data_IF_051221118974
#
_entry.id   IF_051221118974
#
_cell.length_a   1.000
_cell.length_b   1.000
_cell.length_c   1.000
_cell.angle_alpha   90.00
_cell.angle_beta   90.00
_cell.angle_gamma   90.00
#
_symmetry.space_group_name_H-M   'P 1'
#
loop_
_entity.id
_entity.type
_entity.pdbx_description
1 polymer ?
#
# COMPACT_ATOMS: atom_id res chain seq x y z
N UNK A 1 -4.69 -3.08 24.84
CA UNK A 1 -4.31 -2.48 23.19
C UNK A 1 -4.61 -1.28 22.42
N UNK A 2 -3.51 -0.22 22.21
CA UNK A 2 -3.97 1.17 21.82
C UNK A 2 -4.99 0.44 20.04
N UNK A 3 -5.47 1.68 19.97
CA UNK A 3 -6.21 1.25 18.56
C UNK A 3 -5.47 1.58 17.48
N UNK A 4 -6.07 1.19 16.52
CA UNK A 4 -5.04 1.50 15.28
C UNK A 4 -5.40 3.23 15.01
N UNK A 5 -6.54 3.97 15.02
CA UNK A 5 -5.85 5.14 15.04
C UNK A 5 -5.18 6.56 15.37
N UNK A 6 -5.21 5.75 16.57
CA UNK A 6 -3.72 6.21 17.94
C UNK A 6 -2.73 5.87 17.15
N UNK A 7 -2.09 4.50 17.25
CA UNK A 7 -1.25 4.02 16.41
C UNK A 7 -0.66 4.39 15.31
N UNK A 8 -1.43 4.78 14.41
CA UNK A 8 -1.07 5.95 13.30
C UNK A 8 -0.89 7.03 13.73
N UNK A 9 -1.66 7.81 14.17
CA UNK A 9 -1.28 9.05 14.83
C UNK A 9 0.11 9.42 15.60
N UNK A 10 0.48 8.15 16.22
CA UNK A 10 2.09 8.14 16.63
C UNK A 10 3.32 8.22 15.57
N UNK A 11 2.97 7.25 14.64
CA UNK A 11 3.31 7.23 13.77
C UNK A 11 3.86 7.96 13.00
N UNK A 12 2.34 8.64 12.32
CA UNK A 12 2.58 9.83 11.64
C UNK A 12 3.62 10.83 12.34
N UNK A 13 3.30 11.29 13.61
CA UNK A 13 3.90 12.42 14.55
C UNK A 13 5.46 12.22 14.77
N UNK A 14 5.94 10.90 14.71
CA UNK A 14 7.48 10.53 14.26
C UNK A 14 7.94 10.98 13.29
N UNK A 15 7.10 10.81 12.04
CA UNK A 15 7.31 10.94 10.32
C UNK A 15 7.44 12.62 10.48
N UNK A 16 6.64 13.36 11.01
CA UNK A 16 6.52 15.10 11.09
C UNK A 16 7.72 15.51 11.45
N UNK A 17 8.35 14.46 12.77
CA UNK A 17 9.19 15.06 13.28
C UNK A 17 10.71 14.65 12.65
N UNK A 18 10.52 13.65 11.92
CA UNK A 18 11.86 13.06 11.31
C UNK A 18 12.65 11.93 12.05
N UNK A 19 12.05 11.67 13.06
CA UNK A 19 12.29 10.14 14.37
C UNK A 19 11.74 9.35 13.12
N UNK A 20 13.03 8.53 13.72
CA UNK A 20 12.99 7.08 13.14
C UNK A 20 11.62 5.99 13.30
N UNK A 21 11.15 5.19 12.13
CA UNK A 21 10.26 4.43 12.93
C UNK A 21 10.55 3.43 13.12
N UNK A 22 10.50 3.25 14.25
CA UNK A 22 10.72 2.08 15.43
C UNK A 22 9.90 0.99 15.56
N UNK A 23 9.91 -0.21 15.77
CA UNK A 23 9.30 -1.14 16.51
C UNK A 23 8.15 -1.85 15.17
N UNK A 24 8.44 -1.72 14.06
CA UNK A 24 7.82 -1.58 12.45
C UNK A 24 6.88 -2.83 12.22
N UNK A 25 7.49 -3.85 12.36
CA UNK A 25 7.46 -5.39 12.67
C UNK A 25 6.55 -5.41 13.86
N UNK A 26 6.44 -5.19 15.05
CA UNK A 26 5.77 -5.39 16.19
C UNK A 26 4.34 -4.75 15.74
N UNK A 27 4.33 -3.67 15.07
CA UNK A 27 3.00 -2.88 15.03
C UNK A 27 2.34 -3.76 14.25
N UNK A 28 2.90 -4.89 13.07
CA UNK A 28 1.47 -5.54 13.09
C UNK A 28 1.27 -7.20 13.29
N UNK A 29 1.59 -6.89 14.47
CA UNK A 29 0.34 -7.72 15.49
C UNK A 29 -0.21 -7.16 16.06
N UNK A 30 -1.23 -5.44 15.85
CA UNK A 30 -2.27 -5.57 16.22
C UNK A 30 -3.46 -5.45 15.32
N UNK A 31 -4.53 -6.05 15.75
CA UNK A 31 -5.35 -6.51 14.86
C UNK A 31 -6.43 -5.32 14.70
N UNK A 32 -6.69 -4.36 14.96
CA UNK A 32 -7.19 -2.94 15.21
C UNK A 32 -7.26 -2.69 13.93
N UNK A 33 -5.49 -2.84 13.30
CA UNK A 33 -4.83 -2.12 12.06
C UNK A 33 -5.59 -3.60 10.88
N UNK A 34 -5.76 -4.40 10.97
CA UNK A 34 -6.06 -5.38 10.12
C UNK A 34 -7.63 -5.32 9.91
N UNK A 35 -8.47 -5.05 11.10
CA UNK A 35 -9.97 -4.24 11.22
C UNK A 35 -10.38 -3.26 9.71
N UNK A 36 -9.40 -2.12 10.29
CA UNK A 36 -9.13 -0.99 9.72
C UNK A 36 -9.03 -1.23 7.68
N UNK A 37 -7.49 -1.77 7.80
CA UNK A 37 -7.43 -2.21 6.57
C UNK A 37 -8.97 -2.96 5.84
N UNK A 38 -9.06 -4.02 6.63
CA UNK A 38 -10.46 -4.85 5.54
C UNK A 38 -11.55 -3.82 4.96
N UNK A 39 -11.58 -2.90 6.34
CA UNK A 39 -12.95 -1.87 5.86
C UNK A 39 -12.62 -1.01 5.03
N UNK A 40 -10.99 -0.87 4.26
CA UNK A 40 -10.72 0.08 3.31
C UNK A 40 -10.57 -0.42 2.26
N UNK A 41 -10.45 -2.21 2.01
CA UNK A 41 -10.07 -2.75 0.81
C UNK A 41 -11.42 -3.29 0.37
N UNK A 42 -12.29 -3.92 1.51
CA UNK A 42 -13.72 -4.67 1.41
C UNK A 42 -14.44 -4.14 -0.11
N UNK A 43 -14.67 -2.86 -0.09
CA UNK A 43 -15.59 -2.37 -1.19
C UNK A 43 -14.31 -2.00 -2.78
N UNK A 44 -13.48 -2.52 -2.76
CA UNK A 44 -12.78 -2.62 -3.71
C UNK A 44 -13.08 -3.71 -4.77
N UNK A 45 -13.42 -3.07 -6.12
CA UNK A 45 -13.45 -3.81 -7.13
C UNK A 45 -12.96 -5.38 -7.51
N UNK A 46 -11.86 -5.29 -7.15
CA UNK A 46 -11.06 -6.66 -6.81
C UNK A 46 -11.20 -7.53 -5.99
N UNK A 47 -12.11 -7.18 -4.33
CA UNK A 47 -12.36 -7.68 -3.21
C UNK A 47 -12.58 -8.96 -3.58
N UNK A 48 -13.51 -9.78 -4.43
CA UNK A 48 -13.68 -10.83 -5.28
C UNK A 48 -12.78 -11.45 -5.97
N UNK A 49 -11.73 -10.93 -6.47
CA UNK A 49 -10.85 -11.57 -7.56
C UNK A 49 -9.92 -12.66 -6.44
N UNK A 50 -10.12 -13.93 -6.87
CA UNK A 50 -9.10 -15.01 -6.26
C UNK A 50 -7.87 -14.63 -6.33
N UNK A 51 -7.18 -15.05 -5.68
CA UNK A 51 -5.24 -14.84 -5.77
C UNK A 51 -5.18 -16.12 -6.34
N UNK A 52 -4.00 -17.13 -6.11
CA UNK A 52 -3.93 -18.10 -5.71
C UNK A 52 -4.67 -19.32 -4.68
N UNK A 53 -5.45 -19.07 -4.25
CA UNK A 53 -6.24 -19.59 -3.64
C UNK A 53 -7.55 -19.40 -3.24
N UNK A 54 -8.31 -19.82 -2.97
CA UNK A 54 -9.57 -19.68 -3.27
C UNK A 54 -10.22 -18.45 -2.56
N UNK A 55 -9.52 -17.92 -1.92
CA UNK A 55 -9.88 -16.98 -0.95
C UNK A 55 -10.68 -15.52 -1.61
N UNK A 56 -11.31 -15.18 -0.84
CA UNK A 56 -12.40 -13.87 -1.01
C UNK A 56 -12.22 -12.82 0.07
N UNK A 57 -12.86 -12.08 -0.51
CA UNK A 57 -13.28 -11.05 0.96
C UNK A 57 -14.57 -11.57 1.71
N UNK A 58 -15.08 -12.40 1.76
CA UNK A 58 -16.04 -12.83 2.34
C UNK A 58 -15.65 -13.98 3.27
N UNK A 59 -14.51 -14.44 2.70
CA UNK A 59 -13.79 -15.56 3.99
C UNK A 59 -12.70 -15.40 4.68
N UNK A 60 -13.18 -14.04 4.88
CA UNK A 60 -11.66 -13.33 6.11
C UNK A 60 -12.81 -13.31 7.55
N UNK A 61 -12.16 -13.85 8.57
CA UNK A 61 -12.57 -13.82 9.67
C UNK A 61 -11.90 -13.45 11.04
N UNK A 62 -11.91 -13.31 11.88
CA UNK A 62 -11.32 -12.33 13.38
C UNK A 62 -10.53 -13.72 13.24
N UNK A 63 -10.58 -15.13 13.72
CA UNK A 63 -9.57 -15.78 13.67
C UNK A 63 -8.65 -16.27 12.55
N UNK A 64 -8.97 -15.94 11.36
CA UNK A 64 -7.33 -15.64 10.35
C UNK A 64 -6.66 -14.32 10.49
N UNK A 65 -7.05 -13.41 10.98
CA UNK A 65 -6.26 -12.30 11.08
C UNK A 65 -5.63 -12.71 12.54
N UNK A 66 -6.07 -13.00 13.84
CA UNK A 66 -5.36 -13.81 14.99
C UNK A 66 -4.03 -14.64 14.84
N UNK A 67 -4.60 -16.00 13.70
CA UNK A 67 -3.87 -17.08 12.70
C UNK A 67 -2.07 -16.19 12.29
N UNK A 68 -2.74 -15.42 11.29
CA UNK A 68 -2.01 -14.34 10.32
C UNK A 68 -1.12 -13.63 11.46
N UNK A 69 -1.58 -12.90 12.80
CA UNK A 69 -0.42 -12.40 13.72
C UNK A 69 0.14 -12.77 14.20
N UNK A 70 -0.14 -14.48 14.84
CA UNK A 70 0.51 -15.37 15.15
C UNK A 70 1.58 -16.18 14.79
N UNK A 71 1.65 -16.26 13.07
CA UNK A 71 2.45 -16.74 12.02
C UNK A 71 3.87 -15.15 11.97
N UNK A 72 2.82 -14.55 12.09
CA UNK A 72 4.09 -13.17 12.30
C UNK A 72 5.09 -12.72 13.81
N UNK A 73 4.14 -13.06 14.72
CA UNK A 73 5.23 -13.29 15.97
C UNK A 73 6.35 -14.29 16.00
N UNK A 74 5.76 -15.19 15.36
CA UNK A 74 6.64 -16.68 15.23
C UNK A 74 7.45 -16.42 14.25
N UNK A 75 7.94 -15.51 13.49
CA UNK A 75 8.47 -15.25 12.29
C UNK A 75 8.18 -16.14 11.19
N UNK A 76 7.13 -16.62 11.58
CA UNK A 76 6.90 -18.19 10.37
C UNK A 76 5.82 -17.79 9.00
N UNK A 77 5.40 -16.74 8.93
CA UNK A 77 4.37 -16.12 7.83
C UNK A 77 5.30 -16.63 6.62
N UNK A 78 4.47 -16.76 5.73
CA UNK A 78 5.29 -17.26 4.17
C UNK A 78 4.01 -16.50 3.24
N UNK A 79 4.77 -15.45 2.40
CA UNK A 79 3.85 -15.15 1.37
C UNK A 79 3.66 -16.08 0.13
N UNK A 80 2.20 -16.17 0.10
CA UNK A 80 1.85 -16.81 -0.95
C UNK A 80 2.17 -16.80 -2.44
N UNK A 81 2.59 -17.58 -3.00
CA UNK A 81 2.61 -17.21 -4.66
C UNK A 81 1.25 -16.52 -5.25
N UNK A 82 1.94 -15.26 -6.14
CA UNK A 82 0.83 -15.23 -6.59
C UNK A 82 0.74 -15.21 -7.79
N UNK A 83 -1.08 -15.79 -8.40
CA UNK A 83 -1.23 -15.53 -9.16
C UNK A 83 -1.41 -15.06 -10.62
N UNK A 84 -0.58 -15.26 -11.29
CA UNK A 84 -0.37 -14.41 -12.72
C UNK A 84 -1.10 -14.62 -13.86
N UNK A 85 -1.79 -13.45 -14.37
CA UNK A 85 -2.38 -13.17 -15.07
C UNK A 85 -2.44 -12.01 -16.08
N UNK A 86 -2.60 -12.00 -17.37
CA UNK A 86 -1.77 -11.16 -18.13
C UNK A 86 -3.44 -10.08 -18.60
N UNK A 87 -2.68 -8.26 -19.00
CA UNK A 87 -3.62 -7.23 -19.03
C UNK A 87 -3.26 -6.77 -20.32
N UNK A 88 -4.06 -6.98 -21.48
CA UNK A 88 -3.67 -5.93 -22.82
C UNK A 88 -3.25 -4.82 -22.89
N UNK A 89 -2.37 -4.20 -22.86
CA UNK A 89 -1.87 -2.95 -23.36
C UNK A 89 -2.14 -2.18 -24.21
N UNK A 90 -2.62 -0.65 -24.73
CA UNK A 90 -2.90 -0.13 -25.53
C UNK A 90 -2.13 -0.30 -27.21
N UNK A 91 -0.87 -1.24 -26.98
CA UNK A 91 0.06 -1.25 -27.92
C UNK A 91 -0.19 -2.65 -28.13
N UNK A 92 -0.86 -3.25 -27.88
CA UNK A 92 -1.06 -4.98 -27.95
C UNK A 92 -0.64 -5.78 -27.07
N UNK A 93 0.66 -5.54 -26.52
CA UNK A 93 1.80 -6.36 -25.85
C UNK A 93 0.88 -6.83 -24.41
N UNK A 94 0.65 -7.61 -23.77
CA UNK A 94 0.45 -8.42 -22.94
C UNK A 94 1.34 -7.46 -21.47
N UNK A 95 0.69 -6.98 -20.44
CA UNK A 95 1.21 -6.89 -18.76
C UNK A 95 0.93 -8.04 -18.17
N UNK A 96 1.76 -8.62 -17.47
CA UNK A 96 2.06 -9.39 -16.29
C UNK A 96 1.20 -8.59 -15.23
N UNK A 97 0.61 -9.25 -14.62
CA UNK A 97 -0.47 -8.51 -13.15
C UNK A 97 -0.02 -10.02 -12.57
N UNK A 98 0.46 -9.46 -11.26
CA UNK A 98 0.26 -10.43 -9.73
C UNK A 98 -0.81 -10.41 -9.28
N UNK A 99 -1.71 -11.30 -8.81
CA UNK A 99 -2.54 -11.60 -8.03
C UNK A 99 -2.37 -12.47 -6.57
N UNK A 100 -1.95 -11.36 -5.34
CA UNK A 100 -2.00 -12.24 -4.52
C UNK A 100 -3.47 -12.45 -3.70
N UNK A 101 -2.86 -13.62 -2.30
CA UNK A 101 -4.09 -14.10 -1.99
C UNK A 101 -4.97 -13.20 -0.96
N UNK A 102 -6.19 -13.32 -0.72
CA UNK A 102 -6.55 -12.37 0.14
C UNK A 102 -5.68 -11.81 1.63
N UNK A 103 -5.77 -13.06 2.45
CA UNK A 103 -4.98 -12.33 3.28
C UNK A 103 -3.44 -11.97 3.04
N UNK A 104 -2.56 -12.02 1.69
CA UNK A 104 -1.56 -10.99 1.58
C UNK A 104 -2.08 -9.82 1.32
N UNK A 105 -3.50 -9.70 0.40
CA UNK A 105 -3.71 -8.02 0.42
C UNK A 105 -3.90 -7.42 1.93
N UNK A 106 -4.15 -8.33 2.33
CA UNK A 106 -5.17 -7.42 4.26
C UNK A 106 -3.78 -7.06 4.47
N UNK A 107 -2.37 -8.25 4.78
CA UNK A 107 -1.38 -7.88 4.98
C UNK A 107 -0.75 -6.66 4.87
N UNK A 108 -0.67 -6.79 3.36
CA UNK A 108 0.35 -5.51 2.36
C UNK A 108 -0.59 -4.64 2.78
N UNK A 109 -2.34 -4.25 2.99
CA UNK A 109 -2.51 -2.87 3.29
C UNK A 109 -2.27 -2.56 4.69
N UNK A 110 -2.35 -3.47 5.66
CA UNK A 110 -1.32 -3.07 7.24
C UNK A 110 -0.31 -2.96 6.82
N UNK A 111 0.73 -2.65 6.44
CA UNK A 111 1.91 -2.82 5.82
C UNK A 111 2.08 -1.25 5.81
N UNK A 112 1.22 -1.38 4.46
CA UNK A 112 1.19 0.16 3.28
C UNK A 112 0.23 1.10 4.42
N UNK A 113 -0.88 1.10 5.54
CA UNK A 113 -0.94 2.09 5.98
C UNK A 113 -0.32 2.48 7.43
N UNK A 114 0.98 1.62 7.70
CA UNK A 114 2.09 1.91 8.43
C UNK A 114 2.61 2.98 7.70
N UNK A 115 3.70 2.88 6.50
CA UNK A 115 4.52 3.10 6.42
C UNK A 115 4.01 4.70 5.35
N UNK A 116 2.31 4.32 5.17
CA UNK A 116 1.55 6.14 4.47
C UNK A 116 1.95 6.79 5.89
N UNK A 117 1.42 6.63 6.77
CA UNK A 117 1.08 7.19 7.93
C UNK A 117 2.43 8.09 8.25
N UNK A 118 3.73 7.20 8.35
CA UNK A 118 4.61 7.79 8.42
C UNK A 118 5.66 8.61 7.27
N UNK A 119 5.31 7.43 5.98
CA UNK A 119 6.21 8.88 4.96
C UNK A 119 5.21 9.81 4.01
N UNK A 120 3.93 10.18 4.66
CA UNK A 120 3.11 11.34 3.90
C UNK A 120 3.57 12.57 4.27
N UNK A 121 3.85 12.52 5.54
CA UNK A 121 4.44 13.95 6.08
C UNK A 121 5.90 14.27 5.88
N UNK A 122 6.62 13.25 5.22
CA UNK A 122 7.86 13.87 5.14
C UNK A 122 7.52 13.92 3.24
N UNK A 123 6.94 13.52 2.59
CA UNK A 123 6.97 13.85 1.00
C UNK A 123 7.02 15.47 0.47
N UNK A 124 7.27 15.76 -0.49
CA UNK A 124 7.92 17.08 -1.25
C UNK A 124 6.04 17.53 -1.73
N UNK A 125 5.95 18.60 -1.44
CA UNK A 125 4.55 19.28 -1.90
C UNK A 125 4.35 19.37 -3.25
N UNK A 126 5.66 18.64 -4.46
CA UNK A 126 5.64 18.55 -5.63
C UNK A 126 5.36 16.96 -5.91
N UNK A 127 5.25 15.98 -5.08
CA UNK A 127 5.22 14.57 -5.20
C UNK A 127 3.21 14.34 -5.32
N UNK A 128 2.84 13.92 -5.89
CA UNK A 128 1.49 13.66 -6.56
C UNK A 128 0.85 12.35 -6.64
N UNK A 129 2.08 11.54 -6.96
CA UNK A 129 1.50 9.78 -7.06
C UNK A 129 0.98 9.15 -6.23
N UNK A 130 0.38 8.57 -6.20
CA UNK A 130 -0.24 7.42 -5.42
C UNK A 130 -0.38 7.80 -3.82
N UNK A 131 -0.79 9.47 -3.79
CA UNK A 131 -0.57 10.15 -2.42
C UNK A 131 -2.32 10.24 -1.84
N UNK A 132 -2.25 10.63 -0.82
CA UNK A 132 -4.19 10.61 -0.53
C UNK A 132 -4.43 11.96 -1.14
N UNK A 133 -5.49 12.52 -1.00
CA UNK A 133 -6.03 13.61 -1.82
C UNK A 133 -5.30 14.23 -3.36
N UNK A 134 -4.48 13.54 -3.88
CA UNK A 134 -3.21 13.65 -4.57
C UNK A 134 -3.87 12.79 -5.84
N UNK A 135 -3.28 14.03 -7.23
CA UNK A 135 -3.08 12.37 -8.22
C UNK A 135 -2.72 13.45 -9.73
N UNK A 136 -3.28 12.90 -10.48
CA UNK A 136 -3.28 13.85 -12.15
C UNK A 136 -3.60 15.67 -12.16
N UNK A 137 -4.41 15.48 -11.60
CA UNK A 137 -5.29 16.72 -11.58
C UNK A 137 -5.01 17.58 -10.90
N UNK A 138 -4.72 16.99 -9.54
CA UNK A 138 -3.39 18.03 -8.48
C UNK A 138 -2.51 18.66 -9.22
N UNK A 139 -1.47 17.68 -9.59
CA UNK A 139 -0.22 17.97 -10.01
C UNK A 139 -0.54 18.63 -11.35
N UNK A 140 -1.71 18.95 -12.27
CA UNK A 140 -2.21 20.04 -13.31
C UNK A 140 -2.12 21.19 -12.99
N UNK A 141 -2.84 21.30 -11.96
CA UNK A 141 -3.07 21.87 -11.49
C UNK A 141 -2.22 23.44 -11.06
N UNK A 142 -1.18 22.08 -10.30
CA UNK A 142 -0.15 22.58 -10.05
C UNK A 142 1.07 23.60 -10.52
N UNK A 143 1.17 22.54 -12.23
CA UNK A 143 1.70 22.94 -13.19
C UNK A 143 0.91 24.46 -14.02
N UNK A 144 0.16 24.23 -13.73
CA UNK A 144 -0.54 25.57 -14.61
C UNK A 144 -0.42 26.90 -13.72
N UNK A 145 -0.60 26.87 -12.50
CA UNK A 145 -0.45 27.85 -11.62
C UNK A 145 0.98 28.47 -11.16
N UNK A 146 1.46 27.38 -11.07
CA UNK A 146 3.64 27.90 -10.43
C UNK A 146 4.22 27.79 -11.18
N UNK A 147 3.75 26.91 -12.80
CA UNK A 147 4.77 27.14 -13.97
C UNK A 147 4.81 28.04 -14.79
N UNK A 148 4.44 28.93 -14.34
CA UNK A 148 4.15 30.05 -15.14
C UNK A 148 5.88 30.81 -15.63
N UNK A 149 6.19 30.65 -17.17
CA UNK A 149 7.29 31.61 -17.67
C UNK A 149 8.37 30.46 -17.29
N UNK A 150 8.50 28.85 -17.43
CA UNK A 150 9.08 28.02 -17.46
C UNK A 150 9.33 27.42 -19.01
N UNK A 151 10.62 27.65 -19.24
CA UNK A 151 10.79 27.80 -21.22
C UNK A 151 11.29 25.81 -21.34
N UNK A 152 11.78 25.70 -20.15
CA UNK A 152 12.86 24.00 -20.47
C UNK A 152 12.20 22.99 -19.09
N UNK A 153 12.08 22.26 -19.54
CA UNK A 153 11.72 21.09 -18.03
C UNK A 153 12.78 19.76 -18.65
N UNK A 154 12.74 18.93 -17.55
CA UNK A 154 13.38 17.99 -17.49
C UNK A 154 12.25 16.37 -17.04
N UNK A 155 12.73 15.55 -17.68
CA UNK A 155 11.95 14.40 -17.78
C UNK A 155 12.76 13.08 -17.61
N UNK A 156 12.73 12.38 -16.40
CA UNK A 156 13.21 11.18 -15.95
C UNK A 156 12.25 10.25 -15.37
N UNK A 157 12.52 8.93 -15.90
CA UNK A 157 12.24 7.65 -15.11
C UNK A 157 13.37 7.08 -15.13
N UNK A 158 12.91 6.26 -14.11
CA UNK A 158 13.69 5.10 -13.38
C UNK A 158 13.20 3.78 -14.27
N UNK A 159 14.16 3.34 -15.23
CA UNK A 159 13.79 2.05 -16.52
C UNK A 159 13.93 0.70 -15.46
N UNK A 160 12.41 0.29 -14.95
CA UNK A 160 12.46 -1.40 -14.96
C UNK A 160 12.87 -1.42 -13.48
N UNK A 161 12.69 -0.35 -12.44
CA UNK A 161 12.47 -0.53 -11.35
C UNK A 161 11.98 -1.53 -10.07
N UNK A 162 10.69 -1.76 -10.71
CA UNK A 162 10.22 -2.93 -9.65
C UNK A 162 10.67 -4.27 -10.40
N UNK A 163 10.99 -4.57 -11.79
CA UNK A 163 11.35 -5.51 -12.38
C UNK A 163 12.65 -6.06 -11.93
N UNK A 164 13.81 -5.34 -11.49
CA UNK A 164 14.62 -5.25 -10.82
C UNK A 164 15.18 -5.54 -9.15
N UNK A 165 13.90 -5.76 -8.56
CA UNK A 165 13.97 -5.69 -6.99
C UNK A 165 13.20 -7.00 -6.81
N UNK A 166 13.32 -8.10 -7.48
CA UNK A 166 13.17 -9.82 -6.99
C UNK A 166 14.46 -10.11 -6.86
#
# INVERSE_FOLDING_TARGET
>A
MQNAETTLAIIRDRGKEGKDLEDVYRRLYNPDLYLRAYGRIYRNAGAMTKGATGETVDGMTMRKIEETIELLRNERYRWTPVRRTFIPKKNGKPRPLGIPTWSDKLLQEVMRSILEAYYEPQFSENSHGFRPERGCHTALRDINVTWTGTIWFIEGDIKGCLDRAS
#
